data_IF_573060206521
#
_entry.id   IF_573060206521
#
_cell.length_a   1.000
_cell.length_b   1.000
_cell.length_c   1.000
_cell.angle_alpha   90.00
_cell.angle_beta   90.00
_cell.angle_gamma   90.00
#
_symmetry.space_group_name_H-M   'P 1'
#
loop_
_entity.id
_entity.type
_entity.pdbx_description
1 polymer ?
#
# COMPACT_ATOMS: atom_id res chain seq x y z
N UNK A 1 16.46 31.27 28.47
CA UNK A 1 16.46 31.17 26.99
C UNK A 1 15.56 30.22 26.67
N UNK A 2 15.37 30.76 24.95
CA UNK A 2 14.19 30.03 24.52
C UNK A 2 14.36 29.34 23.49
N UNK A 3 14.32 28.30 23.48
CA UNK A 3 14.55 27.08 22.29
C UNK A 3 12.83 27.00 21.12
N UNK A 4 13.19 27.05 19.65
CA UNK A 4 12.14 27.26 19.32
C UNK A 4 11.85 25.79 18.37
N UNK A 5 10.64 25.17 18.68
CA UNK A 5 10.14 24.31 17.70
C UNK A 5 9.61 24.61 17.09
N UNK A 6 9.44 24.71 15.30
CA UNK A 6 9.11 24.87 14.10
C UNK A 6 7.97 24.18 13.79
N UNK A 7 6.57 24.15 13.56
CA UNK A 7 5.54 23.32 13.13
C UNK A 7 5.17 23.59 11.25
N UNK A 8 4.59 22.69 10.69
CA UNK A 8 4.23 23.37 9.38
C UNK A 8 3.26 21.98 8.66
N UNK A 9 2.09 22.20 9.06
CA UNK A 9 1.08 21.40 8.14
C UNK A 9 -0.33 21.80 8.94
N UNK A 10 -1.37 21.23 8.40
CA UNK A 10 -3.40 21.08 9.23
C UNK A 10 -2.78 19.90 9.88
N UNK A 11 -3.28 19.51 10.84
CA UNK A 11 -3.10 18.80 12.06
C UNK A 11 -4.90 17.65 11.99
N UNK A 12 -4.46 16.51 11.91
CA UNK A 12 -5.75 15.77 12.96
C UNK A 12 -5.72 15.94 14.24
N UNK A 13 -7.23 16.67 14.91
CA UNK A 13 -7.16 17.37 16.34
C UNK A 13 -6.22 17.13 17.11
N UNK A 14 -6.18 15.98 16.87
CA UNK A 14 -5.30 14.54 18.52
C UNK A 14 -4.15 15.11 18.61
N UNK A 15 -3.63 14.96 17.24
CA UNK A 15 -1.92 15.42 17.26
C UNK A 15 -1.36 16.93 17.71
N UNK A 16 -2.45 17.81 17.43
CA UNK A 16 -2.31 19.61 17.88
C UNK A 16 -2.14 19.48 19.29
N UNK A 17 -2.79 18.46 19.93
CA UNK A 17 -3.70 18.69 21.48
C UNK A 17 -2.20 17.64 22.07
N UNK A 18 -1.84 16.62 21.47
CA UNK A 18 -0.68 15.67 22.23
C UNK A 18 0.42 16.97 21.90
N UNK A 19 1.00 17.68 21.18
CA UNK A 19 2.27 18.27 20.89
C UNK A 19 1.78 19.49 21.85
N UNK A 20 0.84 20.29 22.21
CA UNK A 20 0.72 21.23 22.96
C UNK A 20 1.09 20.95 24.16
N UNK A 21 0.26 20.11 24.85
CA UNK A 21 0.06 19.26 26.56
C UNK A 21 1.60 18.47 26.40
N UNK A 22 2.57 18.29 25.15
CA UNK A 22 3.48 17.05 25.59
C UNK A 22 3.75 17.65 27.33
N UNK A 23 4.26 16.37 27.84
CA UNK A 23 5.30 16.12 28.98
C UNK A 23 5.70 14.93 28.53
N UNK A 24 7.29 14.92 28.90
CA UNK A 24 7.74 13.86 29.17
C UNK A 24 7.38 12.57 29.56
N UNK A 25 7.16 11.54 29.27
CA UNK A 25 7.18 10.30 29.76
C UNK A 25 8.27 9.86 30.68
N UNK A 26 8.02 9.76 31.84
CA UNK A 26 8.89 9.44 32.51
C UNK A 26 8.73 8.14 32.58
N UNK A 27 7.66 7.12 32.57
CA UNK A 27 7.63 5.75 33.04
C UNK A 27 8.27 5.23 31.98
N UNK A 28 8.14 5.61 30.21
CA UNK A 28 8.81 4.85 29.34
C UNK A 28 10.17 5.27 28.80
N UNK A 29 10.53 6.38 29.48
CA UNK A 29 11.39 7.31 29.30
C UNK A 29 12.45 8.05 30.83
N UNK A 30 12.77 7.15 31.39
CA UNK A 30 13.24 7.31 32.92
C UNK A 30 14.42 8.84 32.66
N UNK A 31 14.15 9.74 33.06
CA UNK A 31 15.41 10.62 33.33
C UNK A 31 16.26 10.17 34.23
N UNK A 32 16.63 9.34 34.93
CA UNK A 32 17.55 8.93 36.35
C UNK A 32 18.95 7.93 35.53
N UNK A 33 18.21 7.45 33.98
CA UNK A 33 19.07 6.62 33.03
C UNK A 33 19.89 7.73 32.14
N UNK A 34 21.22 7.29 31.29
CA UNK A 34 21.73 8.14 30.57
C UNK A 34 20.82 8.12 29.25
N UNK A 35 21.12 9.45 28.65
CA UNK A 35 20.38 9.59 27.86
C UNK A 35 20.91 9.38 26.02
N UNK A 36 22.31 8.27 26.50
CA UNK A 36 21.92 7.15 25.10
C UNK A 36 21.31 6.28 25.67
N UNK A 37 21.39 5.18 26.91
CA UNK A 37 20.41 3.95 27.30
C UNK A 37 18.95 4.84 26.90
N UNK A 38 18.29 6.07 27.41
CA UNK A 38 16.86 6.40 26.97
C UNK A 38 16.90 6.54 25.03
N UNK A 39 18.02 6.84 24.29
CA UNK A 39 17.96 6.87 23.08
C UNK A 39 18.00 5.20 22.52
N UNK A 40 18.63 4.40 23.16
CA UNK A 40 18.41 2.99 22.68
C UNK A 40 17.20 2.27 23.21
N UNK A 41 16.38 2.65 24.46
CA UNK A 41 15.32 2.14 24.52
C UNK A 41 14.58 2.54 23.55
N UNK A 42 14.67 4.13 22.88
CA UNK A 42 13.50 4.66 21.62
C UNK A 42 13.91 4.31 20.45
N UNK A 43 14.78 3.64 20.32
CA UNK A 43 15.59 2.91 18.87
C UNK A 43 14.84 1.79 18.81
N UNK A 44 15.06 0.68 20.11
CA UNK A 44 14.46 -0.16 19.97
C UNK A 44 13.36 -0.73 19.66
N UNK A 45 12.03 0.35 20.61
CA UNK A 45 10.97 0.12 20.52
C UNK A 45 10.24 0.62 19.14
N UNK A 46 10.83 1.65 18.33
CA UNK A 46 10.56 1.88 16.97
C UNK A 46 11.29 0.80 15.99
N UNK A 47 12.43 0.07 16.15
CA UNK A 47 12.85 -1.13 15.18
C UNK A 47 11.49 -2.15 15.39
N UNK A 48 11.13 -2.47 16.85
CA UNK A 48 10.31 -3.49 16.93
C UNK A 48 9.32 -3.18 15.93
N UNK A 49 8.61 -1.88 15.80
CA UNK A 49 7.37 -1.27 16.00
C UNK A 49 7.14 -1.56 13.98
N UNK A 50 8.41 -1.24 13.43
CA UNK A 50 8.65 -0.95 11.83
C UNK A 50 8.85 -2.78 11.52
N UNK A 51 9.79 -3.77 12.25
CA UNK A 51 9.69 -5.31 11.76
C UNK A 51 8.12 -5.57 11.75
N UNK A 52 7.22 -5.72 12.98
CA UNK A 52 6.37 -5.80 13.14
C UNK A 52 4.76 -5.02 11.64
N UNK A 53 5.17 -3.85 11.71
CA UNK A 53 4.58 -3.04 10.77
C UNK A 53 4.99 -4.37 8.90
N UNK A 54 6.02 -3.87 8.70
CA UNK A 54 6.89 -4.88 7.56
C UNK A 54 6.21 -6.24 7.62
N UNK A 55 6.00 -7.09 8.47
CA UNK A 55 5.58 -8.50 8.41
C UNK A 55 3.90 -8.36 8.47
N UNK A 56 3.25 -7.79 9.49
CA UNK A 56 1.69 -7.36 9.36
C UNK A 56 1.61 -6.38 7.26
N UNK A 57 1.77 -5.66 7.19
CA UNK A 57 1.56 -5.19 5.31
C UNK A 57 2.31 -6.30 4.56
N UNK A 58 3.21 -7.10 4.53
CA UNK A 58 2.98 -8.04 3.81
C UNK A 58 2.61 -9.40 3.47
N UNK A 59 1.72 -9.53 4.63
CA UNK A 59 0.83 -10.86 4.47
C UNK A 59 -0.60 -10.09 4.33
N UNK A 60 -0.94 -8.84 4.65
CA UNK A 60 -2.25 -8.69 4.27
C UNK A 60 -1.72 -8.04 2.55
N UNK A 61 -1.23 -7.83 1.98
CA UNK A 61 -0.59 -7.11 0.54
C UNK A 61 -0.73 -8.47 -0.26
N UNK A 62 -0.14 -9.36 0.36
CA UNK A 62 -0.21 -11.09 -0.21
C UNK A 62 -1.85 -11.44 -0.26
N UNK A 63 -2.44 -11.42 0.72
CA UNK A 63 -3.74 -11.81 0.87
C UNK A 63 -4.13 -11.01 -0.26
N UNK A 64 -4.11 -9.33 -0.53
CA UNK A 64 -5.13 -8.55 -1.56
C UNK A 64 -4.69 -8.76 -3.20
N UNK A 65 -3.28 -9.60 -3.27
CA UNK A 65 -2.60 -9.10 -4.41
C UNK A 65 -3.21 -10.63 -4.95
N UNK A 66 -3.14 -11.84 -4.03
CA UNK A 66 -4.02 -12.90 -4.61
C UNK A 66 -5.17 -13.44 -4.81
N UNK A 67 -6.37 -12.48 -4.04
CA UNK A 67 -7.86 -12.16 -4.36
C UNK A 67 -7.27 -11.45 -5.86
N UNK A 68 -7.38 -9.59 -5.86
CA UNK A 68 -7.09 -9.28 -7.28
C UNK A 68 -6.44 -10.07 -8.22
N UNK A 69 -5.89 -11.28 -8.01
CA UNK A 69 -5.51 -11.94 -9.68
C UNK A 69 -6.71 -12.65 -9.63
N UNK A 70 -7.37 -13.46 -8.44
CA UNK A 70 -8.57 -14.22 -9.21
C UNK A 70 -9.40 -13.47 -9.20
N UNK A 71 -10.09 -12.33 -9.11
CA UNK A 71 -10.92 -11.31 -9.89
C UNK A 71 -10.37 -11.26 -11.15
N UNK A 72 -9.58 -10.89 -11.37
CA UNK A 72 -8.99 -10.61 -12.87
C UNK A 72 -9.52 -11.41 -13.92
N UNK A 73 -9.14 -13.08 -13.19
CA UNK A 73 -9.28 -14.48 -13.93
C UNK A 73 -10.80 -14.44 -14.36
N UNK A 74 -11.70 -14.05 -13.41
CA UNK A 74 -13.34 -13.69 -12.98
C UNK A 74 -13.47 -12.79 -14.37
N UNK A 75 -13.18 -11.78 -14.19
CA UNK A 75 -13.33 -10.64 -15.32
C UNK A 75 -12.91 -10.41 -16.42
N UNK A 76 -13.61 -10.39 -17.65
CA UNK A 76 -13.11 -10.38 -18.85
C UNK A 76 -14.17 -10.85 -20.41
N UNK A 77 -13.59 -10.32 -21.61
CA UNK A 77 -13.95 -11.28 -23.02
C UNK A 77 -14.17 -12.91 -22.56
N UNK A 78 -15.09 -13.49 -23.16
CA UNK A 78 -15.25 -14.85 -22.69
C UNK A 78 -13.97 -15.73 -23.28
N UNK A 79 -13.38 -14.96 -23.94
CA UNK A 79 -12.11 -15.31 -24.77
C UNK A 79 -11.00 -15.59 -23.54
N UNK A 80 -11.00 -15.05 -22.69
CA UNK A 80 -9.45 -14.96 -21.74
C UNK A 80 -10.56 -15.36 -19.96
N UNK A 81 -11.72 -15.06 -19.29
CA UNK A 81 -12.17 -15.26 -18.57
C UNK A 81 -12.41 -16.58 -18.32
N UNK A 82 -12.46 -17.07 -16.88
CA UNK A 82 -12.60 -18.18 -16.46
C UNK A 82 -13.86 -18.76 -17.01
N UNK A 83 -14.26 -19.85 -17.33
CA UNK A 83 -16.05 -20.54 -17.66
C UNK A 83 -16.65 -20.78 -16.24
N UNK A 84 -15.87 -21.22 -15.46
CA UNK A 84 -16.48 -22.23 -14.36
C UNK A 84 -17.47 -21.60 -13.62
N UNK A 85 -17.60 -19.80 -13.17
CA UNK A 85 -19.06 -19.26 -13.08
C UNK A 85 -19.82 -19.52 -14.33
N UNK A 86 -19.96 -19.66 -15.12
CA UNK A 86 -20.43 -19.45 -16.48
C UNK A 86 -21.63 -20.88 -16.94
N UNK A 87 -21.19 -22.23 -16.30
CA UNK A 87 -21.38 -23.27 -17.01
C UNK A 87 -21.97 -24.14 -15.80
N UNK A 88 -22.99 -24.64 -16.39
CA UNK A 88 -23.89 -25.82 -15.54
C UNK A 88 -23.72 -27.51 -16.04
N UNK A 89 -23.60 -28.34 -14.75
CA UNK A 89 -23.45 -29.75 -14.81
C UNK A 89 -24.51 -30.29 -16.19
N UNK A 90 -25.65 -29.61 -16.47
CA UNK A 90 -26.35 -29.78 -17.98
C UNK A 90 -26.12 -29.28 -18.71
N UNK A 91 -25.04 -28.66 -19.05
CA UNK A 91 -24.29 -28.18 -19.82
C UNK A 91 -23.43 -29.01 -20.86
N UNK A 92 -23.26 -30.11 -20.20
CA UNK A 92 -22.43 -31.26 -20.14
C UNK A 92 -22.62 -32.70 -19.85
N UNK A 93 -22.53 -33.39 -21.20
CA UNK A 93 -22.06 -35.02 -20.79
C UNK A 93 -21.67 -35.29 -20.18
N UNK A 94 -21.22 -35.61 -18.64
CA UNK A 94 -20.80 -36.16 -17.57
C UNK A 94 -20.50 -38.14 -18.10
N UNK A 95 -19.36 -38.66 -17.75
CA UNK A 95 -19.40 -39.98 -17.02
C UNK A 95 -19.20 -41.09 -18.60
N UNK A 96 -19.45 -40.18 -19.66
CA UNK A 96 -19.84 -41.18 -21.03
C UNK A 96 -18.29 -41.82 -21.47
N UNK A 97 -18.57 -42.85 -21.97
CA UNK A 97 -17.08 -43.60 -23.12
C UNK A 97 -16.75 -42.99 -23.95
N UNK A 98 -17.64 -42.45 -24.63
CA UNK A 98 -17.58 -42.39 -25.92
C UNK A 98 -17.65 -40.91 -26.67
N UNK A 99 -18.82 -40.09 -25.58
CA UNK A 99 -19.24 -38.86 -25.80
C UNK A 99 -18.17 -37.58 -24.82
N UNK A 100 -17.98 -36.73 -25.51
CA UNK A 100 -17.72 -35.50 -24.79
C UNK A 100 -18.47 -34.41 -25.24
N UNK A 101 -18.12 -33.35 -24.54
CA UNK A 101 -18.58 -31.53 -24.56
C UNK A 101 -17.86 -30.67 -24.51
N UNK A 102 -17.45 -30.00 -25.73
CA UNK A 102 -16.36 -28.69 -26.58
C UNK A 102 -17.32 -27.43 -25.56
N UNK A 103 -16.88 -26.31 -25.33
CA UNK A 103 -17.10 -25.06 -25.59
C UNK A 103 -16.16 -23.80 -26.67
N UNK A 104 -17.52 -23.87 -27.44
CA UNK A 104 -16.64 -23.09 -28.21
C UNK A 104 -16.99 -21.22 -28.28
N UNK A 105 -16.64 -20.57 -28.33
CA UNK A 105 -17.14 -19.31 -28.78
C UNK A 105 -17.12 -18.86 -29.60
N UNK A 106 -18.29 -18.53 -30.07
CA UNK A 106 -18.20 -18.00 -31.56
C UNK A 106 -18.70 -16.10 -31.53
N UNK A 107 -17.44 -15.49 -32.29
CA UNK A 107 -18.32 -14.27 -32.53
C UNK A 107 -19.37 -13.84 -32.91
N UNK A 108 -20.24 -12.96 -32.64
CA UNK A 108 -21.63 -12.62 -32.72
C UNK A 108 -22.34 -12.86 -34.06
N UNK A 109 -21.42 -11.99 -34.86
CA UNK A 109 -21.64 -12.05 -36.18
C UNK A 109 -21.64 -13.48 -37.20
N UNK A 110 -21.62 -14.78 -36.39
CA UNK A 110 -21.03 -15.57 -37.23
C UNK A 110 -22.12 -16.77 -36.09
N UNK A 111 -22.88 -16.17 -35.16
CA UNK A 111 -23.73 -16.93 -34.70
C UNK A 111 -24.95 -17.81 -35.09
N UNK A 112 -25.37 -16.81 -36.33
CA UNK A 112 -26.42 -17.54 -37.46
C UNK A 112 -25.36 -18.83 -38.38
N UNK A 113 -24.38 -18.74 -38.80
CA UNK A 113 -24.30 -19.43 -39.33
C UNK A 113 -23.29 -20.84 -38.78
N UNK A 114 -23.03 -20.28 -37.89
CA UNK A 114 -22.91 -21.75 -36.11
C UNK A 114 -23.77 -22.88 -35.87
N UNK A 115 -25.57 -21.87 -35.88
CA UNK A 115 -26.43 -22.60 -35.97
C UNK A 115 -27.05 -23.75 -36.83
N UNK A 116 -26.40 -22.93 -37.93
CA UNK A 116 -26.74 -23.53 -39.32
C UNK A 116 -26.14 -24.70 -39.33
N UNK A 117 -24.66 -24.90 -39.26
CA UNK A 117 -23.63 -25.62 -39.88
C UNK A 117 -23.01 -26.65 -39.11
N UNK A 118 -22.97 -26.29 -37.37
CA UNK A 118 -22.20 -27.20 -36.42
C UNK A 118 -22.04 -28.37 -36.82
N UNK A 119 -23.42 -28.85 -36.76
CA UNK A 119 -23.01 -30.24 -37.22
C UNK A 119 -22.52 -30.81 -38.18
N UNK A 120 -21.86 -30.04 -39.17
CA UNK A 120 -20.92 -30.46 -40.40
C UNK A 120 -19.83 -30.08 -40.51
N UNK A 121 -19.11 -29.92 -39.00
CA UNK A 121 -17.78 -29.38 -38.80
C UNK A 121 -16.67 -30.79 -39.01
N UNK A 122 -17.35 -31.66 -38.41
CA UNK A 122 -16.44 -33.01 -38.64
C UNK A 122 -17.97 -34.34 -38.47
N UNK A 123 -17.45 -35.08 -38.98
CA UNK A 123 -18.39 -36.61 -38.20
C UNK A 123 -18.50 -36.58 -36.79
N UNK A 124 -19.38 -37.57 -36.58
CA UNK A 124 -19.54 -38.14 -34.98
C UNK A 124 -20.03 -36.52 -34.36
N UNK A 125 -20.49 -35.56 -34.71
CA UNK A 125 -21.26 -34.48 -33.99
C UNK A 125 -22.76 -35.05 -33.55
N UNK A 126 -22.62 -34.81 -32.44
CA UNK A 126 -24.74 -35.33 -31.71
C UNK A 126 -25.38 -34.11 -32.56
N UNK A 127 -26.36 -34.41 -33.66
CA UNK A 127 -27.53 -33.33 -33.95
C UNK A 127 -28.29 -32.52 -32.37
N UNK A 128 -28.15 -31.46 -32.85
CA UNK A 128 -29.39 -30.41 -31.74
C UNK A 128 -28.60 -30.91 -30.61
N UNK A 129 -27.15 -30.51 -30.30
CA UNK A 129 -26.39 -30.94 -28.93
C UNK A 129 -25.52 -29.44 -29.07
N UNK A 130 -26.11 -28.35 -29.35
CA UNK A 130 -25.44 -27.24 -29.62
C UNK A 130 -26.21 -26.18 -28.71
N UNK A 131 -26.36 -25.14 -27.73
CA UNK A 131 -27.07 -24.77 -26.85
C UNK A 131 -26.02 -23.22 -26.74
N UNK A 132 -27.33 -21.93 -26.84
CA UNK A 132 -26.61 -21.00 -26.41
C UNK A 132 -26.24 -20.79 -24.49
N UNK A 133 -25.01 -21.10 -23.94
CA UNK A 133 -24.94 -20.96 -22.74
C UNK A 133 -25.30 -19.31 -21.91
N UNK A 134 -24.22 -18.41 -22.94
CA UNK A 134 -24.04 -16.92 -22.49
C UNK A 134 -22.94 -16.18 -23.41
N UNK A 135 -23.24 -14.97 -23.54
CA UNK A 135 -22.75 -13.72 -24.55
C UNK A 135 -22.42 -12.76 -23.92
N UNK A 136 -21.11 -12.54 -24.52
CA UNK A 136 -20.63 -10.92 -24.20
C UNK A 136 -21.11 -10.06 -25.13
N UNK A 137 -20.28 -8.91 -25.21
CA UNK A 137 -20.63 -7.83 -26.56
C UNK A 137 -20.26 -8.55 -27.69
N UNK A 138 -19.19 -8.93 -27.88
CA UNK A 138 -18.33 -9.17 -29.32
C UNK A 138 -18.95 -11.01 -29.42
N UNK A 139 -18.94 -12.05 -28.56
CA UNK A 139 -18.77 -13.57 -28.35
C UNK A 139 -19.96 -14.35 -28.11
N UNK A 140 -20.29 -14.84 -28.48
CA UNK A 140 -21.52 -16.00 -28.12
C UNK A 140 -20.62 -17.25 -27.65
N UNK A 141 -20.84 -17.69 -26.44
CA UNK A 141 -20.03 -19.24 -25.95
C UNK A 141 -21.33 -20.09 -26.03
N UNK A 142 -20.99 -20.72 -26.65
CA UNK A 142 -21.69 -22.65 -26.71
C UNK A 142 -21.36 -23.70 -26.34
N UNK A 143 -22.29 -24.58 -26.24
CA UNK A 143 -21.49 -26.16 -25.72
C UNK A 143 -21.85 -26.96 -27.54
N UNK A 144 -21.20 -28.19 -27.50
CA UNK A 144 -21.31 -29.24 -28.76
C UNK A 144 -20.84 -30.23 -28.11
N UNK A 145 -21.73 -31.35 -28.50
CA UNK A 145 -21.93 -32.78 -27.86
C UNK A 145 -21.46 -33.34 -28.94
N UNK A 146 -19.87 -34.36 -29.01
CA UNK A 146 -19.66 -35.00 -29.99
C UNK A 146 -18.63 -35.61 -29.58
N UNK A 147 -18.06 -37.05 -30.71
CA UNK A 147 -17.81 -38.18 -29.88
C UNK A 147 -16.17 -38.20 -29.73
N UNK A 148 -15.27 -38.35 -28.97
CA UNK A 148 -14.06 -38.42 -28.26
C UNK A 148 -12.77 -38.44 -29.42
N UNK A 149 -13.22 -39.30 -30.36
CA UNK A 149 -12.47 -39.78 -31.55
C UNK A 149 -12.01 -38.34 -32.61
N UNK A 150 -13.02 -37.57 -32.38
CA UNK A 150 -13.32 -36.40 -33.34
C UNK A 150 -12.61 -34.88 -32.99
N UNK A 151 -12.88 -35.41 -31.55
CA UNK A 151 -12.31 -33.64 -30.96
C UNK A 151 -11.36 -32.76 -31.67
N UNK A 152 -10.08 -33.65 -31.98
CA UNK A 152 -8.56 -32.76 -32.49
C UNK A 152 -9.39 -32.21 -34.10
N UNK A 153 -9.75 -32.88 -34.82
CA UNK A 153 -10.47 -32.80 -35.85
C UNK A 153 -11.23 -31.46 -35.95
N UNK A 154 -12.25 -31.97 -35.26
CA UNK A 154 -13.48 -30.83 -34.75
C UNK A 154 -12.62 -29.08 -34.70
N UNK A 155 -12.01 -29.94 -33.59
CA UNK A 155 -10.71 -28.35 -33.13
C UNK A 155 -10.08 -27.52 -34.03
N UNK A 156 -9.34 -28.45 -35.43
CA UNK A 156 -8.81 -27.74 -36.47
C UNK A 156 -10.34 -27.43 -37.26
N UNK A 157 -11.45 -28.11 -38.04
CA UNK A 157 -11.78 -27.04 -38.48
C UNK A 157 -12.75 -26.08 -37.68
N UNK A 158 -13.03 -25.87 -36.58
CA UNK A 158 -13.80 -24.89 -35.74
C UNK A 158 -12.49 -23.70 -35.80
N UNK A 159 -11.46 -23.71 -35.58
CA UNK A 159 -10.31 -22.65 -35.85
C UNK A 159 -9.62 -22.13 -37.41
N UNK A 160 -10.36 -23.20 -38.50
CA UNK A 160 -10.47 -22.36 -39.63
C UNK A 160 -12.01 -21.43 -40.13
N UNK A 161 -12.84 -22.02 -39.25
CA UNK A 161 -13.77 -21.09 -39.11
C UNK A 161 -13.95 -20.06 -38.53
N UNK A 162 -12.90 -19.87 -37.67
CA UNK A 162 -12.70 -18.63 -36.88
C UNK A 162 -13.48 -18.54 -35.32
N UNK A 163 -13.80 -20.18 -35.27
CA UNK A 163 -14.42 -20.13 -33.93
C UNK A 163 -13.46 -20.82 -33.03
N UNK A 164 -13.77 -20.24 -31.50
CA UNK A 164 -12.44 -20.92 -30.70
C UNK A 164 -13.00 -21.51 -29.35
N UNK A 165 -12.76 -22.72 -29.53
CA UNK A 165 -12.68 -23.92 -28.67
C UNK A 165 -12.04 -24.14 -27.59
N UNK A 166 -12.59 -23.54 -26.16
CA UNK A 166 -12.32 -23.65 -25.25
C UNK A 166 -11.85 -25.07 -24.39
N UNK A 167 -10.27 -24.67 -23.44
CA UNK A 167 -10.39 -26.11 -22.99
C UNK A 167 -10.66 -26.12 -21.89
N UNK A 168 -11.87 -27.03 -21.42
CA UNK A 168 -12.25 -26.62 -20.05
C UNK A 168 -12.88 -28.29 -19.78
N UNK A 169 -12.63 -28.83 -18.85
CA UNK A 169 -13.75 -29.94 -18.27
C UNK A 169 -13.96 -29.51 -16.72
N UNK A 170 -15.61 -30.20 -17.20
CA UNK A 170 -16.38 -29.64 -16.21
C UNK A 170 -16.00 -30.97 -14.93
N UNK A 171 -15.22 -30.21 -13.52
CA UNK A 171 -15.36 -31.13 -12.75
C UNK A 171 -16.20 -30.52 -11.25
N UNK A 172 -17.35 -30.96 -10.43
CA UNK A 172 -18.19 -30.18 -9.75
C UNK A 172 -17.64 -30.22 -8.30
N UNK A 173 -16.62 -30.78 -8.39
CA UNK A 173 -15.85 -30.38 -7.02
C UNK A 173 -14.92 -29.41 -7.24
N UNK A 174 -13.83 -29.36 -8.03
CA UNK A 174 -13.01 -28.39 -8.76
C UNK A 174 -13.88 -26.87 -8.73
N UNK A 175 -14.58 -26.74 -9.63
CA UNK A 175 -15.26 -25.50 -9.60
C UNK A 175 -16.16 -25.16 -8.03
N UNK A 176 -16.35 -26.00 -7.05
CA UNK A 176 -16.97 -25.73 -5.88
C UNK A 176 -15.56 -25.34 -4.70
N UNK A 177 -14.36 -25.44 -5.29
CA UNK A 177 -13.24 -25.40 -4.95
C UNK A 177 -12.72 -23.92 -4.83
N UNK A 178 -12.79 -23.57 -6.14
CA UNK A 178 -12.37 -22.53 -6.88
C UNK A 178 -13.39 -21.24 -5.99
N UNK A 179 -14.80 -21.54 -6.08
CA UNK A 179 -15.60 -20.50 -5.68
C UNK A 179 -15.28 -20.27 -3.91
N UNK A 180 -15.32 -21.62 -3.16
CA UNK A 180 -14.88 -21.44 -2.39
C UNK A 180 -13.42 -20.55 -1.50
N UNK A 181 -12.42 -20.95 -2.04
CA UNK A 181 -10.81 -20.49 -2.35
C UNK A 181 -10.87 -18.98 -2.36
N UNK A 182 -12.33 -18.16 -3.37
CA UNK A 182 -12.64 -16.65 -3.70
C UNK A 182 -13.21 -16.06 -2.44
N UNK A 183 -14.54 -16.96 -1.74
CA UNK A 183 -15.35 -16.52 -0.60
C UNK A 183 -14.35 -16.50 0.35
N UNK A 184 -13.32 -16.90 0.87
CA UNK A 184 -12.66 -17.72 2.08
C UNK A 184 -11.58 -16.34 1.62
N UNK A 185 -10.93 -15.84 1.07
CA UNK A 185 -9.72 -14.93 0.71
C UNK A 185 -10.13 -13.48 0.88
N UNK A 186 -11.80 -13.48 0.38
CA UNK A 186 -12.59 -12.47 0.73
C UNK A 186 -12.88 -12.54 2.52
N UNK A 187 -13.11 -13.09 3.08
CA UNK A 187 -13.82 -13.25 4.30
C UNK A 187 -12.56 -13.52 5.12
N UNK A 188 -10.76 -13.78 5.01
CA UNK A 188 -10.09 -13.50 5.55
C UNK A 188 -9.49 -12.14 5.26
N UNK A 189 -9.87 -11.51 4.37
CA UNK A 189 -9.28 -10.01 4.06
C UNK A 189 -10.00 -9.10 4.91
N UNK A 190 -11.38 -9.49 4.97
CA UNK A 190 -12.26 -8.40 6.07
C UNK A 190 -11.75 -8.45 7.48
N UNK A 191 -11.66 -10.12 8.02
CA UNK A 191 -11.29 -10.55 8.99
C UNK A 191 -9.54 -10.12 9.74
N UNK A 192 -9.07 -9.66 8.71
CA UNK A 192 -7.02 -9.06 9.07
C UNK A 192 -7.59 -7.56 9.04
N UNK A 193 -8.28 -6.97 8.00
CA UNK A 193 -8.83 -5.55 8.35
C UNK A 193 -8.49 -4.94 9.32
N UNK A 194 -9.64 -4.93 10.32
CA UNK A 194 -10.01 -4.71 11.54
C UNK A 194 -9.09 -4.61 12.18
N UNK A 195 -8.73 -5.70 12.84
CA UNK A 195 -7.42 -6.04 13.55
C UNK A 195 -5.88 -5.35 12.72
N UNK A 196 -5.63 -4.73 12.10
CA UNK A 196 -4.70 -4.27 11.11
C UNK A 196 -4.98 -3.15 11.42
N UNK A 197 -6.03 -2.13 11.47
CA UNK A 197 -5.66 -0.77 11.60
C UNK A 197 -6.65 -0.53 12.83
N UNK A 198 -6.76 -1.09 13.87
CA UNK A 198 -6.77 -0.98 15.10
C UNK A 198 -5.29 -1.34 15.59
N UNK A 199 -4.20 -2.16 15.25
CA UNK A 199 -2.90 -2.50 15.34
C UNK A 199 -2.26 -0.34 15.01
N UNK A 200 -2.16 -0.73 13.40
CA UNK A 200 -1.73 0.86 12.93
C UNK A 200 -1.72 2.06 13.73
N UNK A 201 -2.84 2.51 14.19
CA UNK A 201 -3.37 3.27 15.28
C UNK A 201 -2.38 3.15 16.69
N UNK A 202 -2.76 2.29 17.25
CA UNK A 202 -1.60 2.20 18.56
C UNK A 202 -0.37 2.25 18.05
N UNK A 203 0.38 1.80 17.33
CA UNK A 203 1.72 1.48 17.30
C UNK A 203 2.05 3.22 16.25
N UNK A 204 1.01 3.62 15.70
CA UNK A 204 0.96 5.01 14.55
C UNK A 204 1.26 5.78 16.28
N UNK A 205 0.48 6.23 17.38
CA UNK A 205 0.54 6.73 18.07
C UNK A 205 2.42 6.98 19.30
N UNK A 206 2.15 5.13 19.79
CA UNK A 206 3.56 4.74 20.15
C UNK A 206 5.09 5.74 19.21
N UNK A 207 4.63 5.27 18.11
CA UNK A 207 5.80 6.20 16.81
C UNK A 207 6.24 7.35 16.97
N UNK A 208 4.91 8.30 16.84
CA UNK A 208 4.71 9.40 17.28
C UNK A 208 5.07 9.93 18.36
N UNK A 209 4.75 9.75 19.48
CA UNK A 209 4.94 9.70 21.09
C UNK A 209 6.52 9.51 21.00
N UNK A 210 7.32 8.68 20.95
CA UNK A 210 8.76 8.31 20.77
C UNK A 210 9.48 9.61 19.91
N UNK A 211 8.77 9.95 18.52
CA UNK A 211 9.49 11.22 18.16
C UNK A 211 9.40 12.09 18.33
N UNK A 212 8.65 12.43 19.39
CA UNK A 212 8.79 13.59 20.12
C UNK A 212 9.63 13.78 21.09
N UNK A 213 9.51 12.78 21.81
CA UNK A 213 10.70 12.78 23.11
C UNK A 213 12.03 12.33 21.91
N UNK A 214 12.23 12.08 20.87
CA UNK A 214 13.71 12.36 19.83
C UNK A 214 13.88 13.71 19.86
N UNK A 215 12.79 14.20 19.62
CA UNK A 215 13.16 16.07 19.39
C UNK A 215 13.30 16.50 20.43
N UNK A 216 12.76 15.99 21.67
CA UNK A 216 12.99 16.71 22.93
C UNK A 216 14.86 16.68 23.38
N UNK A 217 14.64 15.55 23.10
CA UNK A 217 16.46 15.06 23.67
C UNK A 217 17.04 15.46 22.46
N UNK A 218 17.15 15.74 21.43
CA UNK A 218 17.91 16.31 20.59
C UNK A 218 18.39 18.05 21.16
N UNK A 219 17.13 18.80 21.16
CA UNK A 219 17.20 19.88 21.85
C UNK A 219 17.60 20.33 23.07
N UNK A 220 17.30 19.24 23.90
CA UNK A 220 18.01 18.93 25.14
C UNK A 220 19.47 19.34 25.15
N UNK A 221 19.74 18.25 24.31
CA UNK A 221 21.48 17.98 23.94
C UNK A 221 21.96 18.85 23.01
N UNK A 222 21.88 19.54 22.43
CA UNK A 222 22.32 20.37 21.48
C UNK A 222 22.36 22.02 22.43
N UNK A 223 21.60 22.25 23.18
CA UNK A 223 21.35 23.14 24.07
C UNK A 223 22.52 23.59 25.41
N UNK A 224 22.55 22.10 25.90
CA UNK A 224 23.67 21.64 26.76
C UNK A 224 25.56 21.85 25.74
N UNK A 225 25.45 21.65 24.58
CA UNK A 225 26.46 21.50 23.64
C UNK A 225 26.81 22.88 23.20
N UNK A 226 25.77 23.96 23.22
CA UNK A 226 25.64 25.45 22.29
C UNK A 226 25.64 25.98 23.49
N UNK A 227 25.58 26.28 24.99
CA UNK A 227 25.25 27.36 25.94
C UNK A 227 25.97 26.43 26.85
N UNK A 228 26.32 25.21 27.04
CA UNK A 228 27.26 24.86 28.54
C UNK A 228 26.25 24.27 29.90
N UNK A 229 26.76 24.35 30.73
CA UNK A 229 26.36 24.15 32.47
C UNK A 229 26.22 25.28 33.28
N UNK A 230 25.34 25.60 33.72
CA UNK A 230 24.52 24.30 34.13
C UNK A 230 23.10 25.02 32.94
N UNK A 231 22.46 23.67 33.29
CA UNK A 231 21.06 23.92 32.51
C UNK A 231 20.10 25.15 32.46
N UNK A 232 20.32 26.09 31.80
CA UNK A 232 19.36 27.62 31.96
C UNK A 232 18.66 27.37 30.64
N UNK A 233 18.28 27.09 30.23
CA UNK A 233 17.21 26.96 28.59
C UNK A 233 15.71 26.75 29.14
N UNK A 234 14.65 27.08 28.35
CA UNK A 234 13.73 26.96 28.51
C UNK A 234 13.27 26.64 26.92
N UNK A 235 12.29 25.58 26.27
CA UNK A 235 11.88 25.27 25.09
C UNK A 235 10.43 25.50 25.05
N UNK A 236 9.94 25.96 24.14
CA UNK A 236 8.93 26.57 23.07
C UNK A 236 8.46 26.10 21.76
N UNK A 237 7.61 25.40 22.05
CA UNK A 237 7.02 25.02 20.50
C UNK A 237 6.26 26.20 20.15
N UNK A 238 6.49 26.64 18.69
CA UNK A 238 5.89 27.48 17.81
C UNK A 238 5.22 26.90 16.69
N UNK A 239 3.61 27.35 16.22
CA UNK A 239 3.14 27.15 15.38
C UNK A 239 2.89 28.62 14.47
N UNK A 240 4.25 28.63 13.56
CA UNK A 240 3.96 29.58 12.70
C UNK A 240 2.78 29.54 11.68
N UNK A 241 2.44 30.73 11.49
CA UNK A 241 1.56 31.15 10.35
C UNK A 241 2.12 30.63 9.02
N UNK A 242 1.77 30.06 7.62
CA UNK A 242 3.31 29.71 6.67
C UNK A 242 3.43 31.13 5.83
N UNK A 243 2.58 32.14 6.07
CA UNK A 243 2.61 33.37 5.00
C UNK A 243 3.81 34.20 5.86
N UNK A 244 4.21 33.69 7.94
CA UNK A 244 4.84 34.91 8.33
C UNK A 244 6.16 34.27 8.80
N UNK A 245 6.32 32.78 8.58
CA UNK A 245 7.33 32.26 9.35
C UNK A 245 8.99 32.94 8.77
N UNK A 246 9.13 34.09 7.76
CA UNK A 246 9.95 34.59 7.12
C UNK A 246 10.47 35.54 8.55
N UNK A 247 9.47 36.93 8.29
CA UNK A 247 9.26 37.64 9.50
C UNK A 247 9.41 37.13 10.71
N UNK A 248 8.99 36.15 11.56
CA UNK A 248 8.84 35.31 12.89
C UNK A 248 10.83 35.20 12.70
N UNK A 249 11.38 34.68 11.57
CA UNK A 249 12.95 34.28 11.87
C UNK A 249 13.54 35.33 11.88
N UNK A 250 13.41 36.46 10.85
CA UNK A 250 14.13 37.96 11.00
C UNK A 250 13.66 38.19 12.54
N UNK A 251 12.74 38.42 13.19
CA UNK A 251 12.56 38.63 14.58
C UNK A 251 13.26 37.71 15.75
N UNK A 252 13.43 36.63 15.65
CA UNK A 252 13.82 35.36 16.37
C UNK A 252 15.50 35.92 16.38
N UNK A 253 16.02 36.25 15.14
CA UNK A 253 17.63 36.43 14.54
C UNK A 253 17.80 37.74 15.57
N UNK A 254 17.05 38.82 15.67
CA UNK A 254 16.98 40.22 16.21
C UNK A 254 17.59 39.94 17.84
N UNK A 255 16.65 39.17 18.16
CA UNK A 255 16.26 38.53 19.79
C UNK A 255 17.47 38.17 20.42
N UNK A 256 18.16 37.16 19.34
CA UNK A 256 18.98 35.76 19.68
C UNK A 256 20.17 35.66 18.83
N UNK A 257 20.49 36.91 18.37
CA UNK A 257 21.63 37.03 17.01
C UNK A 257 22.69 37.04 18.07
N UNK A 258 22.92 37.73 19.34
CA UNK A 258 24.14 37.24 20.16
C UNK A 258 24.35 36.30 20.97
N UNK A 259 23.89 34.97 20.55
CA UNK A 259 24.04 33.82 20.68
C UNK A 259 25.49 33.18 20.33
N UNK A 260 25.75 33.71 18.71
CA UNK A 260 26.62 33.03 18.21
C UNK A 260 27.71 33.38 18.30
N UNK A 261 28.58 34.66 19.07
CA UNK A 261 29.53 34.89 19.54
C UNK A 261 29.50 34.86 21.11
N UNK A 262 28.73 33.79 21.57
CA UNK A 262 28.91 33.48 23.20
C UNK A 262 29.31 31.89 23.09
N UNK A 263 29.59 31.09 21.97
CA UNK A 263 30.09 30.17 21.77
C UNK A 263 31.30 30.18 22.39
N UNK A 264 32.26 29.57 22.95
CA UNK A 264 33.80 29.78 23.60
C UNK A 264 34.58 29.00 22.68
N UNK A 265 35.02 29.46 21.92
CA UNK A 265 35.42 28.87 20.23
C UNK A 265 35.47 29.78 19.29
N UNK A 266 34.61 30.63 18.95
CA UNK A 266 34.22 31.30 17.77
C UNK A 266 35.62 32.51 17.70
N UNK A 267 36.46 32.77 17.76
CA UNK A 267 37.04 33.73 17.56
C UNK A 267 37.56 33.70 15.89
N UNK A 268 36.04 33.70 15.19
CA UNK A 268 36.06 33.90 13.55
C UNK A 268 35.48 34.57 13.35
N UNK A 269 35.72 36.00 13.40
CA UNK A 269 35.24 37.42 13.24
C UNK A 269 35.62 36.96 11.60
N UNK A 270 34.77 37.13 10.75
CA UNK A 270 34.33 36.87 9.22
C UNK A 270 35.20 35.77 8.36
N UNK A 271 34.35 34.51 8.51
CA UNK A 271 34.32 33.53 7.84
C UNK A 271 33.45 33.83 6.84
N UNK A 272 33.19 33.91 5.63
CA UNK A 272 32.46 33.74 4.21
C UNK A 272 32.50 32.11 4.75
N UNK A 273 31.05 31.43 3.91
CA UNK A 273 31.09 30.35 3.50
C UNK A 273 32.09 30.41 2.62
N UNK A 274 33.39 28.88 3.83
CA UNK A 274 33.86 28.35 3.04
C UNK A 274 33.00 27.05 2.43
N UNK A 275 32.49 27.48 1.14
CA UNK A 275 32.15 26.46 0.08
C UNK A 275 34.02 25.18 0.44
N UNK A 276 33.27 24.26 0.67
CA UNK A 276 33.98 23.21 0.64
C UNK A 276 33.67 22.39 -0.60
N UNK A 277 34.33 22.31 -2.07
CA UNK A 277 33.56 21.56 -3.23
C UNK A 277 33.91 20.12 -3.22
N UNK A 278 32.88 19.62 -3.09
CA UNK A 278 32.53 17.79 -2.56
C UNK A 278 32.10 17.15 -1.89
N UNK A 279 31.30 17.76 -0.59
CA UNK A 279 30.79 16.88 0.47
C UNK A 279 28.76 17.62 0.17
N UNK A 280 28.10 17.12 -0.98
CA UNK A 280 26.66 17.57 -0.72
C UNK A 280 25.98 17.08 0.26
N UNK A 281 26.07 17.47 1.40
CA UNK A 281 25.84 17.77 2.57
C UNK A 281 24.68 19.26 2.30
N UNK A 282 23.48 18.72 2.18
CA UNK A 282 22.23 20.17 1.54
C UNK A 282 22.57 21.13 2.87
N UNK A 283 22.48 22.73 2.34
CA UNK A 283 22.68 23.36 3.10
C UNK A 283 21.34 23.56 4.17
N UNK A 284 21.91 23.24 5.82
CA UNK A 284 21.35 23.09 6.80
C UNK A 284 20.79 24.53 7.37
N UNK A 285 19.14 24.73 7.44
CA UNK A 285 19.63 26.17 7.70
C UNK A 285 19.45 26.62 9.43
N UNK A 286 20.97 27.24 8.86
CA UNK A 286 21.66 27.73 10.53
C UNK A 286 20.49 28.58 11.17
N UNK A 287 20.92 28.58 12.59
CA UNK A 287 20.36 29.92 13.32
C UNK A 287 21.06 30.05 14.58
N UNK A 288 20.88 31.13 15.25
CA UNK A 288 22.03 31.48 16.16
C UNK A 288 21.36 30.83 17.70
N UNK A 289 19.91 30.47 17.95
CA UNK A 289 19.54 29.56 18.56
C UNK A 289 19.02 28.32 18.34
N UNK A 290 18.91 27.05 19.35
CA UNK A 290 18.56 26.08 18.64
C UNK A 290 17.03 26.17 18.19
N UNK A 291 17.23 24.82 16.95
CA UNK A 291 15.68 24.97 15.89
C UNK A 291 15.72 23.77 15.64
N UNK A 292 14.44 23.12 15.98
CA UNK A 292 13.93 22.14 15.02
C UNK A 292 12.94 21.93 14.75
N UNK A 293 12.57 21.47 13.28
CA UNK A 293 11.36 21.55 12.70
C UNK A 293 10.21 20.17 12.96
N UNK A 294 9.26 19.98 13.06
CA UNK A 294 8.70 19.04 13.47
C UNK A 294 7.65 19.34 12.15
N UNK A 295 7.71 18.42 11.16
CA UNK A 295 6.39 17.87 10.26
C UNK A 295 5.79 17.24 10.62
N UNK A 296 3.81 17.55 10.83
CA UNK A 296 3.68 16.54 11.04
C UNK A 296 2.23 16.39 9.54
N UNK A 297 2.51 16.90 8.55
CA UNK A 297 2.07 16.57 7.11
C UNK A 297 2.55 15.18 6.84
N UNK A 298 1.76 14.37 7.67
CA UNK A 298 2.16 12.40 7.11
C UNK A 298 0.88 12.20 6.58
N UNK A 299 0.20 12.98 5.61
CA UNK A 299 -0.20 13.23 3.97
C UNK A 299 0.69 14.24 3.20
N UNK A 300 1.14 13.32 2.35
CA UNK A 300 1.84 14.00 1.53
C UNK A 300 1.03 14.09 0.33
N UNK A 301 0.27 15.87 0.42
CA UNK A 301 -1.16 15.97 -0.82
C UNK A 301 -0.31 16.18 -1.96
N UNK A 302 0.98 16.10 -2.34
CA UNK A 302 2.43 15.93 -3.49
C UNK A 302 1.68 14.70 -4.26
N UNK A 303 0.98 14.66 -5.38
CA UNK A 303 0.49 13.66 -6.56
C UNK A 303 -0.49 12.64 -5.88
N UNK A 304 -1.60 12.99 -6.36
CA UNK A 304 -2.54 12.57 -6.68
C UNK A 304 -3.04 13.09 -7.98
#
# INVERSE_FOLDING_TARGET
>A
MVIYVFFSGDMPTDLSIYLIRFQWDMAKYPIKQSLRNIADIISKQIGQIDGDLKTKATAYNNLKGNLQNLEKKQTGSLLTRNLADLVKKDHFILDSEYLTTLLVIVPKIHCQEWIANYEKITDMIVPRSSTLITQDNDYCLYNVTLFKKVVEEFKLHAREKKFIVRDFVYNEEELTAGKNEITKLITDKKKQFGPLVRWLKVNFSEAFCALIHVKALRVFVESVLRYGLPVNFQAILIQPHKKSIKRLRECLNQLYGHLDGSSAGAQASGIDNVDIPGLGMGHAEYYPYVSYKINVDMIDSGKM
#
